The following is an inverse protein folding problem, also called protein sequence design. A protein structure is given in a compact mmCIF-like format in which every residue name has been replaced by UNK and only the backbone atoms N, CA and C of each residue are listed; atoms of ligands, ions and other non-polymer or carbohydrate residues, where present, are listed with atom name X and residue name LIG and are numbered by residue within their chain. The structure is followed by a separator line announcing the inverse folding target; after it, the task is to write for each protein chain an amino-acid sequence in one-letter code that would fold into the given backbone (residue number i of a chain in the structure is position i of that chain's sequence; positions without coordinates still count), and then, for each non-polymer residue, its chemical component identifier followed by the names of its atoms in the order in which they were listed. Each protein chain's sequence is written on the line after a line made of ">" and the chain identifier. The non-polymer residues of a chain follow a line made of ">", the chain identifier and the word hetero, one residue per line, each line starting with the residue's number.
data_IF_253435642044
#
_entry.id   IF_253435642044
#
_cell.length_a   1.000
_cell.length_b   1.000
_cell.length_c   1.000
_cell.angle_alpha   90.00
_cell.angle_beta   90.00
_cell.angle_gamma   90.00
#
_symmetry.space_group_name_H-M   'P 1'
#
loop_
_entity.id
_entity.type
_entity.pdbx_description
1 polymer ?
#
# COMPACT_ATOMS: atom_id res chain seq x y z
N UNK A 1 -5.63 11.98 -20.62
CA UNK A 1 -6.52 11.63 -19.19
C UNK A 1 -5.07 11.52 -18.29
N UNK A 2 -5.65 12.00 -17.36
CA UNK A 2 -4.62 12.61 -15.82
C UNK A 2 -4.65 11.15 -15.15
N UNK A 3 -4.00 10.59 -14.68
CA UNK A 3 -3.59 9.77 -13.96
C UNK A 3 -3.13 10.18 -12.68
N UNK A 4 -4.17 9.24 -11.73
CA UNK A 4 -3.50 9.60 -10.01
C UNK A 4 -2.14 9.89 -9.63
N UNK A 5 -0.92 8.86 -10.35
CA UNK A 5 0.42 9.83 -10.20
C UNK A 5 1.37 10.82 -11.03
N UNK A 6 0.00 11.22 -12.02
CA UNK A 6 0.25 12.67 -12.61
C UNK A 6 -0.10 13.88 -11.85
N UNK A 7 -1.69 13.24 -10.82
CA UNK A 7 -2.14 14.30 -10.43
C UNK A 7 -1.42 14.67 -8.81
N UNK A 8 -0.78 13.22 -8.72
CA UNK A 8 0.14 13.71 -7.19
C UNK A 8 1.36 14.80 -7.58
N UNK A 9 2.32 13.93 -8.91
CA UNK A 9 3.47 14.94 -9.31
C UNK A 9 3.36 16.08 -9.85
N UNK A 10 2.26 16.51 -9.93
CA UNK A 10 1.91 17.92 -10.96
C UNK A 10 2.23 19.30 -10.18
N UNK A 11 1.59 19.18 -8.35
CA UNK A 11 1.99 20.23 -7.61
C UNK A 11 3.35 20.02 -7.57
N UNK A 12 4.07 19.52 -7.51
CA UNK A 12 5.39 19.65 -6.93
C UNK A 12 6.57 19.99 -8.20
N UNK A 13 6.21 19.54 -9.06
CA UNK A 13 7.04 19.69 -10.82
C UNK A 13 6.29 19.21 -12.32
N UNK A 14 5.95 20.31 -12.69
CA UNK A 14 5.36 20.15 -13.86
C UNK A 14 6.00 18.94 -14.84
N UNK A 15 7.56 19.63 -15.08
CA UNK A 15 8.23 18.70 -16.18
C UNK A 15 8.01 17.37 -15.37
N UNK A 16 7.94 16.85 -14.18
CA UNK A 16 8.10 15.15 -13.60
C UNK A 16 6.88 14.74 -14.58
N UNK A 17 5.90 15.53 -14.64
CA UNK A 17 4.37 15.07 -15.46
C UNK A 17 4.72 14.45 -16.95
N UNK A 18 5.31 15.29 -17.29
CA UNK A 18 5.88 15.37 -18.77
C UNK A 18 7.13 14.19 -19.17
N UNK A 19 7.76 14.26 -17.87
CA UNK A 19 8.93 12.74 -17.81
C UNK A 19 8.37 11.69 -17.46
N UNK A 20 7.26 11.31 -16.98
CA UNK A 20 6.29 10.02 -16.62
C UNK A 20 5.81 9.40 -17.68
N UNK A 21 5.25 10.91 -18.35
CA UNK A 21 4.14 10.43 -19.99
C UNK A 21 5.26 10.27 -20.81
N UNK A 22 6.37 10.99 -21.42
CA UNK A 22 7.85 10.38 -22.39
C UNK A 22 8.13 8.98 -21.28
N UNK A 23 7.96 8.14 -20.74
CA UNK A 23 8.78 6.89 -20.12
C UNK A 23 9.86 7.63 -19.90
N UNK A 24 10.51 8.56 -19.08
CA UNK A 24 12.00 8.75 -19.18
C UNK A 24 12.49 8.06 -17.93
N UNK A 25 13.66 7.35 -18.80
CA UNK A 25 14.62 6.51 -16.94
C UNK A 25 14.37 7.83 -16.08
N UNK A 26 13.71 7.37 -15.00
CA UNK A 26 14.12 7.89 -13.87
C UNK A 26 15.20 7.68 -12.66
N UNK A 27 16.00 8.43 -11.95
CA UNK A 27 17.04 7.85 -11.12
C UNK A 27 16.53 7.21 -10.16
N UNK A 28 15.28 7.42 -9.66
CA UNK A 28 14.16 6.37 -8.71
C UNK A 28 13.79 4.84 -8.61
N UNK A 29 14.28 4.84 -10.34
CA UNK A 29 13.87 3.43 -10.48
C UNK A 29 15.02 2.64 -10.98
N UNK A 30 16.43 3.09 -11.09
CA UNK A 30 17.75 2.28 -11.03
C UNK A 30 18.20 2.22 -9.67
N UNK A 31 17.66 3.41 -8.74
CA UNK A 31 17.89 3.33 -7.13
C UNK A 31 17.34 1.88 -6.78
N UNK A 32 18.44 1.24 -5.49
CA UNK A 32 18.18 0.32 -4.78
C UNK A 32 17.79 0.33 -3.57
N UNK A 33 17.56 1.28 -2.91
CA UNK A 33 16.52 1.90 -2.02
C UNK A 33 15.32 2.26 -2.13
N UNK A 34 14.92 2.94 -3.50
CA UNK A 34 13.48 2.93 -4.27
C UNK A 34 13.07 2.00 -4.60
N UNK A 35 13.88 0.91 -4.79
CA UNK A 35 13.22 -0.60 -5.45
C UNK A 35 12.66 -1.26 -3.95
N UNK A 36 13.51 -1.24 -3.20
CA UNK A 36 13.03 -1.91 -2.06
C UNK A 36 12.04 -1.25 -1.05
N UNK A 37 11.73 -0.35 -1.07
CA UNK A 37 10.58 0.72 -0.93
C UNK A 37 9.27 0.37 -1.60
N UNK A 38 9.66 0.30 -2.74
CA UNK A 38 8.31 -0.45 -3.76
C UNK A 38 8.11 -1.67 -3.29
N UNK A 39 8.81 -2.57 -3.09
CA UNK A 39 8.92 -4.16 -2.88
C UNK A 39 8.23 -4.15 -1.56
N UNK A 40 8.59 -3.22 -0.72
CA UNK A 40 8.15 -3.61 1.07
C UNK A 40 6.37 -3.03 0.84
N UNK A 41 6.57 -1.82 -0.03
CA UNK A 41 4.71 -1.50 0.05
C UNK A 41 4.20 -2.32 -1.49
N UNK A 42 4.57 -3.27 -1.37
CA UNK A 42 3.69 -4.23 -2.36
C UNK A 42 3.64 -5.61 -0.89
N UNK A 43 4.41 -5.95 -0.27
CA UNK A 43 4.01 -6.54 0.65
C UNK A 43 2.86 -6.63 1.46
N UNK A 44 2.98 -5.26 1.62
CA UNK A 44 1.63 -4.35 2.96
C UNK A 44 0.74 -4.67 2.25
N UNK A 45 0.43 -4.79 0.75
CA UNK A 45 -0.41 -4.34 -0.13
C UNK A 45 -1.39 -5.58 -0.46
N UNK A 46 -0.26 -6.93 -0.08
CA UNK A 46 -0.39 -8.01 -0.24
C UNK A 46 -0.97 -8.99 1.24
N UNK A 47 -0.47 -8.19 2.07
CA UNK A 47 -1.38 -8.86 3.49
C UNK A 47 -2.47 -8.02 3.85
N UNK A 48 -2.54 -6.82 2.97
CA UNK A 48 -3.97 -6.39 3.61
C UNK A 48 -4.77 -7.15 2.86
N UNK A 49 -5.37 -7.59 1.68
CA UNK A 49 -5.90 -8.78 0.55
C UNK A 49 -6.17 -10.04 1.72
N UNK A 50 -5.31 -10.19 2.99
CA UNK A 50 -5.85 -11.03 4.20
C UNK A 50 -6.42 -10.80 4.67
N UNK A 51 -7.03 -9.22 5.16
CA UNK A 51 -7.89 -8.48 5.98
C UNK A 51 -9.20 -8.42 5.24
N UNK A 52 -9.61 -8.23 3.78
CA UNK A 52 -10.18 -8.83 2.60
C UNK A 52 -10.37 -9.77 2.18
N UNK A 53 -11.71 -10.79 2.40
CA UNK A 53 -12.03 -12.12 1.28
C UNK A 53 -12.23 -11.37 -0.35
N UNK A 54 -10.71 -11.19 -0.83
CA UNK A 54 -11.68 -9.59 -1.75
C UNK A 54 -10.38 -10.61 -3.35
N UNK A 55 -11.99 -10.50 -3.82
CA UNK A 55 -11.40 -11.34 -5.77
C UNK A 55 -11.05 -10.38 -6.75
N UNK A 56 -9.84 -10.43 -7.20
CA UNK A 56 -8.83 -9.58 -8.18
C UNK A 56 -10.00 -9.24 -9.03
N UNK A 57 -10.18 -7.90 -9.62
CA UNK A 57 -11.47 -7.47 -10.72
C UNK A 57 -10.12 -8.12 -11.92
N UNK A 58 -10.81 -8.53 -12.79
CA UNK A 58 -10.29 -8.56 -14.38
C UNK A 58 -10.20 -6.97 -14.60
N UNK A 59 -9.02 -7.10 -15.09
CA UNK A 59 -8.48 -5.36 -15.78
C UNK A 59 -9.88 -4.87 -16.19
N UNK A 60 -10.72 -4.07 -16.17
CA UNK A 60 -11.45 -2.88 -16.38
C UNK A 60 -10.98 -2.02 -17.96
N UNK A 61 -11.64 -3.30 -19.17
CA UNK A 61 -10.83 -2.43 -20.26
C UNK A 61 -11.94 -1.23 -20.65
N UNK A 62 -11.23 0.48 -20.24
CA UNK A 62 -11.96 1.72 -20.23
C UNK A 62 -12.90 1.77 -20.02
N UNK A 63 -13.03 2.84 -19.29
CA UNK A 63 -14.58 3.58 -19.41
C UNK A 63 -15.55 3.40 -18.78
N UNK A 64 -16.02 1.91 -17.84
CA UNK A 64 -16.51 2.10 -16.83
C UNK A 64 -16.52 1.21 -15.92
N UNK A 65 -17.37 0.51 -14.81
CA UNK A 65 -17.36 -0.18 -14.42
C UNK A 65 -17.87 -1.41 -15.01
N UNK A 66 -17.44 -2.82 -15.07
CA UNK A 66 -18.14 -3.39 -15.62
C UNK A 66 -19.50 -4.01 -15.31
N UNK A 67 -20.36 -3.85 -15.70
CA UNK A 67 -21.55 -4.18 -14.74
C UNK A 67 -21.65 -5.49 -14.16
N UNK A 68 -20.43 -6.39 -14.71
CA UNK A 68 -20.25 -7.67 -13.93
C UNK A 68 -19.77 -7.32 -12.21
N UNK A 69 -19.00 -6.26 -12.20
CA UNK A 69 -18.39 -6.05 -10.95
C UNK A 69 -19.41 -5.53 -10.07
N UNK A 70 -20.22 -4.74 -10.83
CA UNK A 70 -21.33 -3.90 -9.53
C UNK A 70 -21.99 -5.16 -9.15
N UNK A 71 -22.38 -5.69 -9.92
CA UNK A 71 -23.22 -7.29 -9.34
C UNK A 71 -22.19 -7.95 -8.41
N UNK A 72 -21.33 -7.99 -8.89
CA UNK A 72 -20.59 -8.87 -7.49
C UNK A 72 -20.61 -7.78 -6.38
N UNK A 73 -19.75 -6.12 -5.74
CA UNK A 73 -20.05 -5.65 -5.25
C UNK A 73 -21.77 -5.61 -4.48
N UNK A 74 -22.30 -5.53 -5.33
CA UNK A 74 -23.77 -5.27 -4.96
C UNK A 74 -24.24 -6.99 -4.04
N UNK A 75 -23.91 -7.95 -4.31
CA UNK A 75 -23.70 -9.16 -3.57
C UNK A 75 -22.91 -9.18 -2.46
N UNK A 76 -22.36 -8.19 -2.34
CA UNK A 76 -21.54 -7.92 -0.87
C UNK A 76 -20.20 -8.45 -1.40
N UNK A 77 -19.88 -8.56 -2.55
CA UNK A 77 -18.34 -9.39 -2.87
C UNK A 77 -17.11 -7.85 -2.32
N UNK A 78 -16.20 -7.91 -1.93
CA UNK A 78 -15.08 -7.55 -1.92
C UNK A 78 -14.15 -7.58 -3.20
N UNK A 79 -13.68 -6.54 -4.20
CA UNK A 79 -13.12 -6.26 -5.04
C UNK A 79 -11.94 -5.80 -5.35
N UNK A 80 -10.86 -6.26 -5.24
CA UNK A 80 -9.35 -5.71 -5.29
C UNK A 80 -8.79 -4.94 -6.33
N UNK A 81 -8.21 -3.79 -6.47
CA UNK A 81 -7.22 -3.47 -7.98
C UNK A 81 -8.29 -2.68 -8.96
N UNK A 82 -9.60 -2.21 -8.48
CA UNK A 82 -10.24 -1.65 -9.16
C UNK A 82 -9.86 -0.17 -9.97
N UNK A 83 -10.18 -0.07 -10.96
CA UNK A 83 -10.34 1.24 -11.94
C UNK A 83 -11.18 2.05 -12.34
N UNK A 84 -11.30 3.14 -12.32
CA UNK A 84 -12.03 3.87 -12.14
C UNK A 84 -11.82 4.75 -13.03
N UNK A 85 -12.56 5.29 -14.05
CA UNK A 85 -12.33 6.65 -15.34
C UNK A 85 -13.81 7.71 -14.95
N UNK A 86 -13.45 8.91 -14.98
CA UNK A 86 -14.38 9.80 -15.50
C UNK A 86 -13.53 11.31 -15.64
N UNK A 87 -14.23 11.86 -16.85
CA UNK A 87 -13.85 13.27 -17.58
C UNK A 87 -12.62 13.50 -17.57
N UNK A 88 -12.16 12.20 -17.94
CA UNK A 88 -10.63 12.21 -18.74
C UNK A 88 -9.61 12.15 -17.13
N UNK A 89 -9.82 11.82 -16.26
CA UNK A 89 -9.29 11.70 -15.32
C UNK A 89 -9.28 9.77 -14.62
N UNK A 90 -8.03 9.15 -14.25
CA UNK A 90 -8.19 7.88 -13.59
C UNK A 90 -7.38 7.60 -12.29
N UNK A 91 -8.15 6.49 -11.55
CA UNK A 91 -7.62 6.34 -10.31
C UNK A 91 -7.86 4.44 -10.27
N UNK A 92 -7.14 3.89 -9.31
CA UNK A 92 -7.74 2.75 -9.20
C UNK A 92 -7.55 2.56 -7.47
N UNK A 93 -8.62 2.17 -7.13
CA UNK A 93 -9.09 1.58 -5.61
C UNK A 93 -7.96 0.45 -5.11
N UNK A 94 -7.76 0.12 -3.94
CA UNK A 94 -6.54 -1.06 -3.53
C UNK A 94 -7.97 -1.96 -3.28
N UNK A 95 -9.11 -1.58 -2.43
CA UNK A 95 -10.28 -2.42 -2.50
C UNK A 95 -11.96 -1.76 -2.36
N UNK A 96 -12.75 -2.16 -3.08
CA UNK A 96 -14.19 -1.80 -2.95
C UNK A 96 -15.08 -2.70 -2.20
N UNK A 97 -16.03 -1.95 -1.44
CA UNK A 97 -17.27 -2.43 -0.91
C UNK A 97 -18.59 -2.04 -0.99
N UNK A 98 -19.68 -2.66 -1.43
CA UNK A 98 -20.74 -2.18 -1.56
C UNK A 98 -22.12 -2.60 -0.42
N UNK A 99 -22.23 -1.40 0.28
CA UNK A 99 -23.41 -2.08 1.41
C UNK A 99 -24.11 -1.03 1.63
N UNK A 100 -25.66 -1.40 0.96
CA UNK A 100 -26.61 -0.24 0.60
C UNK A 100 -26.28 0.23 -0.98
N UNK A 101 -26.45 1.50 -0.66
CA UNK A 101 -26.11 3.07 -0.99
C UNK A 101 -24.80 3.63 -1.06
N UNK A 102 -23.51 2.69 0.33
CA UNK A 102 -22.54 3.17 0.04
C UNK A 102 -21.71 2.53 -0.30
N UNK A 103 -20.49 2.73 -0.79
CA UNK A 103 -19.31 2.59 -1.43
C UNK A 103 -18.24 2.70 -0.63
N UNK A 104 -17.83 1.93 0.06
CA UNK A 104 -16.55 1.90 0.63
C UNK A 104 -15.40 1.84 0.01
N UNK A 105 -14.67 2.62 -0.12
CA UNK A 105 -13.47 2.50 -1.16
C UNK A 105 -11.77 2.54 0.38
N UNK A 106 -11.28 1.53 -0.16
CA UNK A 106 -10.20 1.31 0.69
C UNK A 106 -9.11 1.76 0.04
N UNK A 107 -8.12 2.18 0.65
CA UNK A 107 -6.77 2.85 0.13
C UNK A 107 -5.68 2.29 1.09
N UNK A 108 -4.95 1.55 0.48
CA UNK A 108 -3.57 0.90 1.22
C UNK A 108 -2.19 1.82 1.57
N UNK A 109 -1.82 2.43 2.62
CA UNK A 109 -0.39 3.08 2.70
C UNK A 109 -0.15 2.19 3.47
N UNK A 110 1.33 1.83 3.27
CA UNK A 110 2.71 1.22 3.76
C UNK A 110 3.01 2.14 5.03
N UNK A 111 3.07 3.29 5.24
CA UNK A 111 3.61 4.36 6.05
C UNK A 111 2.69 3.67 7.47
N UNK A 112 3.16 3.49 8.75
CA UNK A 112 2.26 3.40 9.74
C UNK A 112 1.95 4.53 10.42
N UNK A 113 0.95 4.01 10.81
CA UNK A 113 -0.31 5.45 11.87
C UNK A 113 0.28 4.96 13.21
N UNK A 114 0.69 6.50 14.04
CA UNK A 114 1.31 6.22 15.12
C UNK A 114 -0.48 6.38 16.37
N UNK A 115 -0.23 5.00 16.80
CA UNK A 115 -1.48 4.76 17.79
C UNK A 115 -1.86 6.05 18.70
N UNK A 116 -0.49 6.20 19.77
CA UNK A 116 -0.96 8.04 20.67
C UNK A 116 -0.71 9.00 19.48
N UNK A 117 -0.84 9.31 19.05
CA UNK A 117 -1.25 10.35 17.92
C UNK A 117 -2.39 10.25 17.05
N UNK A 118 -2.37 9.23 17.08
CA UNK A 118 -3.93 9.00 15.74
C UNK A 118 -5.17 8.75 17.44
N UNK A 119 -4.90 8.34 18.59
CA UNK A 119 -5.90 8.57 19.89
C UNK A 119 -6.29 10.22 20.05
N UNK A 120 -5.23 10.73 19.98
CA UNK A 120 -5.53 12.17 20.28
C UNK A 120 -6.01 13.36 19.12
N UNK A 121 -5.82 12.74 17.71
CA UNK A 121 -6.75 12.94 16.61
C UNK A 121 -5.53 13.99 15.80
N UNK A 122 -4.36 13.81 16.33
CA UNK A 122 -2.64 14.68 15.87
C UNK A 122 -2.21 13.81 14.74
N UNK A 123 -2.27 12.95 14.38
CA UNK A 123 -2.20 11.81 13.61
C UNK A 123 -2.07 12.57 11.79
N UNK A 124 -3.09 13.37 11.59
CA UNK A 124 -3.01 13.53 9.94
C UNK A 124 -2.92 15.08 10.17
N UNK A 125 -3.20 15.74 11.02
CA UNK A 125 -3.16 17.17 11.29
C UNK A 125 -1.72 17.85 12.14
N UNK A 126 -1.50 18.74 12.42
CA UNK A 126 -0.53 19.68 13.09
C UNK A 126 -1.71 20.06 13.83
N UNK A 127 -1.43 21.47 15.41
CA UNK A 127 -1.88 21.78 16.38
C UNK A 127 -2.57 22.94 15.54
N UNK A 128 -2.08 23.36 14.33
CA UNK A 128 -2.79 24.51 13.69
C UNK A 128 -3.85 23.87 12.88
N UNK A 129 -4.41 23.07 13.05
CA UNK A 129 -4.87 22.26 11.64
C UNK A 129 -4.86 21.99 10.19
N UNK A 130 -3.60 22.36 10.10
CA UNK A 130 -2.88 22.09 8.66
C UNK A 130 -2.51 20.36 8.79
N UNK A 131 -2.77 20.03 7.41
CA UNK A 131 -2.28 18.60 7.26
C UNK A 131 -0.58 18.49 7.04
N UNK A 132 -0.63 17.52 7.81
CA UNK A 132 1.11 17.25 7.86
C UNK A 132 1.65 16.77 6.92
N UNK A 133 2.98 17.16 6.31
CA UNK A 133 3.59 17.16 4.89
C UNK A 133 3.74 15.45 4.56
N UNK A 134 3.84 14.67 5.95
CA UNK A 134 4.07 13.37 5.40
C UNK A 134 2.71 12.17 5.36
N UNK A 135 1.79 13.15 5.76
CA UNK A 135 0.70 12.26 5.15
C UNK A 135 0.14 13.20 4.38
N UNK A 136 -0.12 14.37 3.39
CA UNK A 136 -0.36 15.07 2.15
C UNK A 136 -0.39 14.20 1.41
N UNK A 137 0.38 13.48 0.61
CA UNK A 137 0.79 13.04 -0.45
C UNK A 137 -0.49 11.54 -0.56
N UNK A 138 -0.70 11.00 0.80
CA UNK A 138 -1.35 10.37 0.73
C UNK A 138 -2.94 10.49 1.05
N UNK A 139 -3.18 12.20 1.42
CA UNK A 139 -4.22 12.29 1.62
C UNK A 139 -4.96 12.68 0.39
N UNK A 140 -4.08 13.31 -0.75
CA UNK A 140 -4.04 14.14 -1.71
C UNK A 140 -4.84 12.65 -2.84
N UNK A 141 -4.14 11.75 -2.79
CA UNK A 141 -4.16 10.47 -3.31
C UNK A 141 -5.90 10.00 -3.06
N UNK A 142 -5.97 9.95 -1.70
CA UNK A 142 -7.17 9.65 -1.06
C UNK A 142 -8.70 10.47 -1.93
N UNK A 143 -8.19 11.85 -1.77
CA UNK A 143 -9.05 12.72 -2.16
C UNK A 143 -9.76 12.46 -3.79
N UNK A 144 -8.50 12.31 -4.71
CA UNK A 144 -8.08 12.27 -5.85
C UNK A 144 -9.08 10.91 -5.99
N UNK A 145 -8.91 10.07 -5.64
CA UNK A 145 -9.45 8.53 -6.20
C UNK A 145 -11.37 8.78 -5.23
N UNK A 146 -11.33 9.49 -4.45
CA UNK A 146 -12.90 9.89 -4.38
C UNK A 146 -13.31 10.90 -5.02
N UNK A 147 -13.14 11.68 -5.67
CA UNK A 147 -13.60 12.45 -6.79
C UNK A 147 -13.92 11.92 -7.99
N UNK A 148 -12.82 11.00 -8.51
CA UNK A 148 -12.66 10.08 -9.61
C UNK A 148 -14.15 9.31 -9.54
N UNK A 149 -13.88 8.23 -8.29
CA UNK A 149 -14.81 7.03 -8.34
C UNK A 149 -16.51 7.83 -7.99
N UNK A 150 -16.52 9.13 -7.66
CA UNK A 150 -17.89 9.49 -6.86
C UNK A 150 -18.25 9.77 -8.71
N UNK A 151 -17.74 10.54 -9.92
CA UNK A 151 -17.92 10.67 -10.75
C UNK A 151 -18.67 9.68 -11.81
N UNK A 152 -17.46 8.14 -11.26
CA UNK A 152 -18.34 7.37 -11.79
C UNK A 152 -19.65 6.64 -11.62
N UNK A 153 -19.69 7.02 -9.93
CA UNK A 153 -20.98 5.79 -8.86
C UNK A 153 -21.73 6.68 -8.82
N UNK A 154 -22.81 7.70 -9.60
CA UNK A 154 -23.58 8.61 -8.98
C UNK A 154 -24.34 8.65 -7.87
N UNK A 155 -24.94 7.36 -8.29
CA UNK A 155 -26.06 6.66 -6.82
C UNK A 155 -25.18 6.21 -5.79
N UNK A 156 -24.19 6.56 -5.69
CA UNK A 156 -23.20 5.69 -3.94
C UNK A 156 -22.76 6.22 -3.78
N UNK A 157 -23.23 6.48 -2.36
CA UNK A 157 -22.42 7.46 -1.64
C UNK A 157 -20.57 7.49 -1.46
N UNK A 158 -20.09 7.77 -1.92
CA UNK A 158 -18.31 7.29 -2.05
C UNK A 158 -17.98 7.61 -0.51
N UNK A 159 -17.44 6.66 0.41
CA UNK A 159 -16.47 6.67 1.39
C UNK A 159 -15.29 6.23 1.74
N UNK A 160 -14.18 7.06 1.81
CA UNK A 160 -12.74 6.24 2.03
C UNK A 160 -12.54 6.00 3.13
N UNK A 161 -11.84 4.89 3.20
CA UNK A 161 -10.96 4.08 3.94
C UNK A 161 -9.57 4.46 3.97
N UNK A 162 -9.06 4.38 4.76
CA UNK A 162 -7.59 4.62 4.99
C UNK A 162 -7.30 3.41 5.69
N UNK A 163 -6.25 2.27 5.44
CA UNK A 163 -6.04 0.98 5.67
C UNK A 163 -4.24 0.97 5.76
N UNK A 164 -4.08 0.98 7.09
CA UNK A 164 -2.52 1.66 7.49
C UNK A 164 -1.58 0.34 8.56
N UNK A 165 -0.35 0.21 8.73
CA UNK A 165 0.07 -0.46 9.92
C UNK A 165 -0.29 0.29 11.28
N UNK A 166 -0.36 0.33 12.20
CA UNK A 166 -0.16 0.69 13.60
C UNK A 166 1.02 0.60 13.98
N UNK A 167 1.82 1.77 14.26
CA UNK A 167 2.97 1.31 15.31
C UNK A 167 2.49 1.63 16.49
N UNK A 168 3.09 1.14 17.70
CA UNK A 168 2.85 0.58 19.10
C UNK A 168 1.47 0.04 19.28
N UNK A 169 1.33 -1.14 18.16
CA UNK A 169 0.49 -2.12 18.63
C UNK A 169 1.33 -3.26 18.52
N UNK A 170 1.12 -4.05 19.80
CA UNK A 170 1.77 -5.30 19.64
C UNK A 170 0.69 -5.98 19.09
N UNK A 171 1.80 -6.82 17.87
CA UNK A 171 0.80 -8.03 17.77
C UNK A 171 1.74 -9.28 18.48
N UNK A 172 0.64 -10.21 18.59
CA UNK A 172 1.40 -11.58 18.87
C UNK A 172 1.80 -12.34 17.80
N UNK A 173 2.56 -12.58 17.63
CA UNK A 173 3.34 -13.44 16.18
C UNK A 173 3.84 -15.13 17.25
N UNK A 174 2.44 -15.89 16.57
CA UNK A 174 2.76 -17.11 16.85
C UNK A 174 3.46 -18.04 16.32
N UNK A 175 4.61 -18.47 16.72
CA UNK A 175 5.87 -19.07 15.83
C UNK A 175 7.23 -18.23 16.15
N UNK A 176 7.20 -17.43 16.39
CA UNK A 176 8.55 -16.38 16.18
C UNK A 176 9.36 -17.12 17.11
N UNK A 177 9.38 -17.69 18.28
CA UNK A 177 10.71 -18.55 19.08
C UNK A 177 11.05 -19.14 18.59
N UNK A 178 10.28 -20.60 17.51
CA UNK A 178 10.91 -21.37 16.72
C UNK A 178 12.00 -21.06 15.87
N UNK A 179 11.90 -20.01 14.84
CA UNK A 179 12.73 -19.23 14.04
C UNK A 179 14.05 -18.63 14.34
N UNK A 180 13.89 -18.05 15.54
CA UNK A 180 14.92 -17.91 16.37
C UNK A 180 15.65 -18.74 16.61
N UNK A 181 15.42 -19.71 17.74
CA UNK A 181 16.16 -20.80 17.79
C UNK A 181 17.07 -21.96 16.92
N UNK A 182 15.96 -21.62 15.56
CA UNK A 182 16.52 -22.40 14.15
C UNK A 182 17.73 -21.49 13.35
N UNK A 183 17.50 -20.27 14.07
CA UNK A 183 19.13 -19.08 13.78
C UNK A 183 20.09 -19.66 14.42
N UNK A 184 19.87 -19.29 15.76
CA UNK A 184 20.81 -19.47 16.43
C UNK A 184 21.55 -21.16 16.17
N UNK A 185 20.32 -22.39 16.33
CA UNK A 185 21.23 -23.61 16.45
C UNK A 185 21.83 -23.82 14.96
N UNK A 186 21.88 -23.06 14.21
CA UNK A 186 22.83 -22.92 12.68
C UNK A 186 23.90 -22.27 12.63
N UNK A 187 24.25 -21.02 13.38
CA UNK A 187 24.99 -20.58 13.63
C UNK A 187 25.95 -21.46 14.96
N UNK A 188 25.46 -22.16 15.78
CA UNK A 188 26.40 -23.08 16.63
C UNK A 188 26.87 -24.20 15.79
N UNK A 189 26.12 -25.03 15.22
CA UNK A 189 26.62 -25.98 13.74
C UNK A 189 28.09 -25.59 13.40
N UNK A 190 27.51 -24.68 12.65
CA UNK A 190 29.10 -23.69 11.83
C UNK A 190 30.38 -23.42 12.89
N UNK A 191 29.86 -22.89 13.62
CA UNK A 191 31.17 -22.99 14.59
C UNK A 191 31.78 -23.93 15.24
N UNK A 192 30.82 -25.25 15.43
CA UNK A 192 31.87 -26.72 16.03
C UNK A 192 32.49 -26.84 14.85
N UNK A 193 31.64 -27.08 14.17
CA UNK A 193 32.62 -27.62 12.89
C UNK A 193 33.64 -26.70 12.59
N UNK A 194 33.80 -25.23 12.72
CA UNK A 194 35.49 -24.46 12.61
C UNK A 194 36.71 -25.21 13.86
N UNK A 195 36.10 -25.71 14.89
CA UNK A 195 37.06 -25.87 16.24
C UNK A 195 37.82 -27.32 15.84
N UNK A 196 37.74 -28.67 14.83
CA UNK A 196 37.67 -29.68 15.05
C UNK A 196 38.72 -29.53 13.71
N UNK A 197 39.71 -28.23 12.91
CA UNK A 197 40.42 -28.54 11.87
C UNK A 197 41.48 -28.06 12.16
N UNK A 198 42.25 -28.83 13.73
CA UNK A 198 43.69 -28.27 13.56
C UNK A 198 44.34 -29.49 14.86
N UNK A 199 45.23 -30.49 13.89
CA UNK A 199 46.42 -30.87 14.32
C UNK A 199 47.54 -29.87 15.28
N UNK A 200 47.95 -29.84 15.91
CA UNK A 200 49.32 -29.91 16.58
C UNK A 200 50.33 -29.30 15.87
N UNK A 201 51.52 -28.55 15.80
CA UNK A 201 52.97 -28.48 15.85
C UNK A 201 53.34 -28.79 16.79
N UNK A 202 54.74 -29.43 16.57
CA UNK A 202 55.64 -28.94 17.84
C UNK A 202 56.17 -30.79 17.93
N UNK A 203 57.36 -31.34 17.28
CA UNK A 203 58.50 -31.05 17.32
C UNK A 203 59.70 -31.76 18.35
N UNK A 204 60.36 -32.30 17.98
CA UNK A 204 61.94 -32.60 18.35
C UNK A 204 62.50 -33.33 17.41
#
# INVERSE_FOLDING_TARGET
>A
MITESEFILAPNCPVQVLHERARLPRTDRTDSFAKWMRQESQKVRALSRLLFSARQSAPATRGEIPSSVLVELEQGQTVADLRFEADGLACTGDFAVISGHELRLYTVAAKAVDSARHQVGAEFTTQRGAIRADWAETLDRIAFRMLVTQACLLNYRVIPFLVAPCSGAIAEIEGLPTLVDRLTAGDREAEALSTKGQPLASGS
#
